data_IF_825426433704
#
_entry.id   IF_825426433704
#
_cell.length_a   1.000
_cell.length_b   1.000
_cell.length_c   1.000
_cell.angle_alpha   90.00
_cell.angle_beta   90.00
_cell.angle_gamma   90.00
#
_symmetry.space_group_name_H-M   'P 1'
#
loop_
_entity.id
_entity.type
_entity.pdbx_description
1 polymer ?
#
# COMPACT_ATOMS: atom_id res chain seq x y z
N UNK A 1 35.23 -2.17 17.21
CA UNK A 1 34.12 -1.03 15.74
C UNK A 1 34.36 -2.82 15.01
N UNK A 2 33.08 -3.60 14.93
CA UNK A 2 32.31 -4.27 13.86
C UNK A 2 30.84 -4.32 14.36
N UNK A 3 30.45 -3.40 12.87
CA UNK A 3 28.86 -3.57 12.72
C UNK A 3 28.50 -4.51 12.27
N UNK A 4 27.67 -4.77 13.31
CA UNK A 4 26.79 -5.74 12.47
C UNK A 4 25.83 -5.84 11.56
N UNK A 5 25.99 -6.01 10.04
CA UNK A 5 24.92 -5.88 9.28
C UNK A 5 23.92 -6.74 10.11
N UNK A 6 22.58 -6.16 10.12
CA UNK A 6 21.28 -7.35 10.66
C UNK A 6 21.19 -8.31 9.39
N UNK A 7 21.08 -9.66 9.80
CA UNK A 7 21.05 -10.26 8.89
C UNK A 7 19.57 -10.52 8.06
N UNK A 8 19.84 -11.34 6.89
CA UNK A 8 18.84 -11.29 5.94
C UNK A 8 17.31 -12.01 6.74
N UNK A 9 16.35 -11.02 6.40
CA UNK A 9 14.94 -11.65 6.17
C UNK A 9 15.01 -12.30 5.21
N UNK A 10 14.51 -14.16 5.36
CA UNK A 10 14.42 -14.92 4.44
C UNK A 10 13.70 -14.53 3.63
N UNK A 11 13.54 -15.19 2.23
CA UNK A 11 12.94 -14.29 1.41
C UNK A 11 11.19 -14.85 1.39
N UNK A 12 10.32 -13.43 2.24
CA UNK A 12 9.26 -13.61 2.62
C UNK A 12 8.10 -14.02 1.24
N UNK A 13 6.96 -14.19 1.62
CA UNK A 13 5.79 -14.14 0.40
C UNK A 13 5.66 -12.81 1.00
N UNK A 14 5.98 -12.50 -0.80
CA UNK A 14 5.50 -10.73 -0.64
C UNK A 14 3.84 -10.59 -1.25
N UNK A 15 3.01 -9.73 -0.48
CA UNK A 15 1.75 -9.82 -0.62
C UNK A 15 1.12 -8.43 -1.38
N UNK A 16 0.18 -8.09 -2.65
CA UNK A 16 0.28 -6.91 -3.42
C UNK A 16 -1.63 -6.83 -3.20
N UNK A 17 -2.00 -5.63 -2.63
CA UNK A 17 -3.14 -5.40 -3.45
C UNK A 17 -3.28 -4.81 -4.84
N UNK A 18 -3.60 -5.04 -5.62
CA UNK A 18 -3.91 -4.56 -7.45
C UNK A 18 -5.23 -4.07 -7.69
N UNK A 19 -5.35 -2.73 -7.94
CA UNK A 19 -6.89 -2.32 -8.85
C UNK A 19 -6.72 -2.30 -10.00
N UNK A 20 -7.46 -2.86 -10.78
CA UNK A 20 -7.38 -2.43 -12.33
C UNK A 20 -8.05 -1.08 -12.76
N UNK A 21 -7.91 -0.94 -13.82
CA UNK A 21 -7.24 0.63 -14.40
C UNK A 21 -8.57 1.02 -14.09
N UNK A 22 -10.16 0.40 -14.92
CA UNK A 22 -11.40 0.19 -14.76
C UNK A 22 -12.08 -1.12 -14.81
N UNK A 23 -13.06 -1.17 -14.51
CA UNK A 23 -14.06 -2.00 -14.33
C UNK A 23 -14.34 -2.98 -15.81
N UNK A 24 -14.09 -2.63 -16.82
CA UNK A 24 -13.38 -3.40 -17.91
C UNK A 24 -12.32 -4.32 -18.25
N UNK A 25 -11.51 -3.56 -17.65
CA UNK A 25 -10.20 -4.07 -17.71
C UNK A 25 -9.73 -5.27 -16.98
N UNK A 26 -10.50 -5.70 -15.78
CA UNK A 26 -10.87 -6.62 -15.09
C UNK A 26 -9.88 -8.10 -15.77
N UNK A 27 -10.41 -8.81 -17.01
CA UNK A 27 -9.72 -9.71 -17.38
C UNK A 27 -8.53 -9.58 -18.17
N UNK A 28 -8.29 -8.59 -18.63
CA UNK A 28 -6.53 -7.75 -19.18
C UNK A 28 -5.41 -7.86 -17.63
N UNK A 29 -6.28 -6.45 -16.76
CA UNK A 29 -5.23 -6.99 -15.40
C UNK A 29 -4.94 -8.29 -15.04
N UNK A 30 -6.12 -9.13 -14.72
CA UNK A 30 -5.68 -10.73 -14.10
C UNK A 30 -4.50 -11.46 -15.28
N UNK A 31 -4.94 -11.16 -16.23
CA UNK A 31 -3.70 -11.67 -17.68
C UNK A 31 -2.25 -11.19 -17.66
N UNK A 32 -2.12 -9.78 -17.25
CA UNK A 32 -1.25 -9.22 -17.18
C UNK A 32 0.00 -9.11 -15.99
N UNK A 33 -0.72 -10.03 -14.46
CA UNK A 33 -0.65 -9.59 -13.54
C UNK A 33 0.15 -11.05 -13.44
N UNK A 34 -0.66 -12.20 -14.41
CA UNK A 34 -0.07 -13.53 -13.74
C UNK A 34 1.13 -13.77 -15.16
N UNK A 35 1.15 -12.67 -16.16
CA UNK A 35 2.45 -12.76 -17.43
C UNK A 35 3.67 -12.44 -17.21
N UNK A 36 3.28 -11.23 -16.04
CA UNK A 36 4.55 -10.45 -14.99
C UNK A 36 5.44 -11.04 -14.05
N UNK A 37 4.31 -11.95 -13.13
CA UNK A 37 5.39 -12.62 -12.34
C UNK A 37 5.21 -14.35 -12.52
N UNK A 38 6.18 -14.94 -12.88
CA UNK A 38 6.18 -16.34 -12.88
C UNK A 38 6.01 -16.60 -11.82
N UNK A 39 5.04 -18.06 -11.50
CA UNK A 39 4.54 -19.00 -9.81
C UNK A 39 3.87 -18.06 -9.22
N UNK A 40 3.76 -16.60 -9.36
CA UNK A 40 2.63 -15.58 -8.67
C UNK A 40 1.06 -16.32 -8.32
N UNK A 41 0.89 -16.44 -7.44
CA UNK A 41 -0.90 -16.63 -7.06
C UNK A 41 -1.74 -15.66 -7.07
N UNK A 42 -2.08 -15.36 -8.26
CA UNK A 42 -3.13 -14.17 -8.71
C UNK A 42 -4.34 -14.40 -8.74
N UNK A 43 -5.40 -13.92 -7.44
CA UNK A 43 -6.78 -14.54 -7.17
C UNK A 43 -7.56 -13.25 -6.88
N UNK A 44 -8.42 -13.31 -7.03
CA UNK A 44 -9.53 -11.82 -6.66
C UNK A 44 -9.88 -11.65 -5.06
N UNK A 45 -9.92 -10.01 -4.45
CA UNK A 45 -10.15 -10.17 -3.58
C UNK A 45 -11.92 -10.16 -2.74
N UNK A 46 -12.25 -10.33 -3.83
CA UNK A 46 -13.97 -10.37 -3.22
C UNK A 46 -15.09 -9.48 -4.28
N UNK A 47 -14.38 -8.66 -4.14
CA UNK A 47 -14.53 -7.21 -5.07
C UNK A 47 -13.91 -6.88 -6.88
N UNK A 48 -14.91 -6.21 -7.21
CA UNK A 48 -14.71 -6.43 -8.90
C UNK A 48 -13.36 -5.40 -8.68
N UNK A 49 -12.56 -6.21 -10.04
CA UNK A 49 -11.61 -4.98 -10.01
C UNK A 49 -10.02 -5.35 -8.99
N UNK A 50 -10.39 -5.76 -8.18
CA UNK A 50 -9.73 -5.64 -6.78
C UNK A 50 -9.13 -6.91 -6.89
N UNK A 51 -7.35 -7.14 -6.65
CA UNK A 51 -6.89 -8.35 -6.84
C UNK A 51 -5.62 -8.37 -6.02
N UNK A 52 -5.34 -9.81 -5.21
CA UNK A 52 -3.89 -9.98 -4.35
C UNK A 52 -3.27 -10.99 -5.15
N UNK A 53 -1.98 -10.61 -5.46
CA UNK A 53 -0.76 -11.00 -6.03
C UNK A 53 0.14 -11.57 -4.98
N UNK A 54 0.03 -12.80 -4.49
CA UNK A 54 1.17 -13.41 -3.82
C UNK A 54 2.32 -13.78 -4.06
N UNK A 55 3.56 -13.42 -4.50
CA UNK A 55 4.78 -14.19 -4.50
C UNK A 55 6.45 -14.42 -3.94
N UNK A 56 6.59 -15.23 -3.96
CA UNK A 56 7.95 -14.95 -3.02
C UNK A 56 8.81 -13.68 -3.63
N UNK A 57 9.59 -13.22 -2.47
CA UNK A 57 10.27 -12.02 -2.86
C UNK A 57 9.63 -10.87 -1.68
N UNK A 58 10.16 -9.84 -2.08
CA UNK A 58 9.80 -8.02 -0.89
C UNK A 58 8.37 -7.70 -1.78
N UNK A 59 7.63 -7.36 -0.70
CA UNK A 59 6.47 -6.32 -1.21
C UNK A 59 6.97 -4.58 -2.31
N UNK A 60 7.88 -4.32 -1.37
CA UNK A 60 8.36 -3.07 -2.06
C UNK A 60 8.69 -3.79 -4.04
N UNK A 61 9.62 -4.40 -3.95
CA UNK A 61 10.37 -4.89 -5.32
C UNK A 61 9.32 -5.07 -6.02
N UNK A 62 8.17 -6.31 -5.59
CA UNK A 62 7.40 -6.72 -6.50
C UNK A 62 5.91 -5.40 -7.02
N UNK A 63 5.82 -4.74 -5.62
CA UNK A 63 5.15 -3.18 -6.50
C UNK A 63 5.74 -2.62 -7.33
N UNK A 64 7.04 -1.87 -7.33
CA UNK A 64 7.87 -1.35 -8.44
C UNK A 64 7.36 -2.15 -9.58
N UNK A 65 8.08 -3.09 -9.44
CA UNK A 65 7.99 -4.31 -10.68
C UNK A 65 6.76 -4.29 -11.55
N UNK A 66 5.33 -4.70 -10.63
CA UNK A 66 4.06 -4.08 -11.18
C UNK A 66 3.64 -3.59 -11.57
N UNK A 67 3.86 -2.02 -10.93
CA UNK A 67 3.83 -0.82 -11.38
C UNK A 67 4.16 -0.65 -13.18
N UNK A 68 6.08 -0.87 -13.02
CA UNK A 68 6.19 -0.96 -14.03
C UNK A 68 6.08 -1.69 -15.67
N UNK A 69 6.02 -3.04 -15.00
CA UNK A 69 4.90 -3.94 -16.13
C UNK A 69 4.25 -3.74 -16.78
N UNK A 70 3.10 -3.54 -15.26
CA UNK A 70 1.34 -3.23 -15.69
C UNK A 70 0.85 -1.90 -16.06
N UNK A 71 1.41 -0.74 -16.28
CA UNK A 71 1.04 0.10 -15.74
C UNK A 71 0.02 0.87 -16.96
N UNK A 72 -0.32 -0.16 -17.52
CA UNK A 72 -1.64 -0.14 -18.80
C UNK A 72 -2.79 -0.56 -18.23
N UNK A 73 -2.32 -1.76 -17.61
CA UNK A 73 -3.88 -2.61 -17.18
C UNK A 73 -3.98 -2.13 -15.68
N UNK A 74 -3.03 -1.69 -14.65
CA UNK A 74 -3.60 -1.14 -13.22
C UNK A 74 -4.13 -0.05 -13.11
N UNK A 75 -4.56 -0.04 -12.38
CA UNK A 75 -5.06 1.46 -11.38
C UNK A 75 -3.86 1.82 -10.39
N UNK A 76 -3.52 0.97 -9.79
CA UNK A 76 -2.82 0.95 -8.87
C UNK A 76 -2.35 -0.45 -7.91
N UNK A 77 -1.39 -0.39 -7.30
CA UNK A 77 -0.30 -1.36 -6.74
C UNK A 77 -0.57 -0.79 -5.19
N UNK A 78 -0.77 -1.73 -4.36
CA UNK A 78 -0.25 -1.58 -2.68
C UNK A 78 0.64 -2.28 -2.08
N UNK A 79 2.03 -2.19 -2.06
CA UNK A 79 2.63 -3.04 -1.28
C UNK A 79 2.40 -3.06 0.07
N UNK A 80 1.54 -4.88 0.26
CA UNK A 80 1.09 -4.68 1.99
C UNK A 80 2.16 -5.24 2.83
N UNK A 81 2.43 -4.22 3.94
CA UNK A 81 3.46 -4.50 4.48
C UNK A 81 2.81 -5.12 6.55
N UNK A 82 1.31 -4.67 6.56
CA UNK A 82 0.29 -5.88 7.55
C UNK A 82 -0.84 -5.60 7.02
N UNK A 83 -1.09 -6.85 8.00
CA UNK A 83 -2.52 -7.25 7.96
C UNK A 83 -3.09 -7.40 9.22
N UNK A 84 -3.97 -6.57 9.59
CA UNK A 84 -4.65 -5.75 10.41
C UNK A 84 -6.22 -6.13 10.66
N UNK A 85 -7.11 -6.36 11.62
CA UNK A 85 -8.07 -6.19 11.98
C UNK A 85 -9.16 -4.60 11.51
N UNK A 86 -10.13 -4.75 10.61
CA UNK A 86 -10.95 -3.62 10.19
C UNK A 86 -11.30 -2.99 11.28
N UNK A 87 -10.51 -2.49 12.64
CA UNK A 87 -11.10 -1.47 13.00
C UNK A 87 -9.82 -0.11 13.46
N UNK A 88 -10.42 0.88 14.35
CA UNK A 88 -9.71 2.06 13.75
C UNK A 88 -8.23 2.21 14.43
N UNK A 89 -8.18 1.23 15.61
CA UNK A 89 -6.98 1.33 16.66
C UNK A 89 -6.07 0.60 15.78
N UNK A 90 -6.18 -0.66 15.55
CA UNK A 90 -4.97 -1.51 14.71
C UNK A 90 -4.80 -0.74 13.37
N UNK A 91 -5.61 -0.52 12.56
CA UNK A 91 -5.14 0.34 11.13
C UNK A 91 -4.40 1.54 11.44
N UNK A 92 -4.83 2.31 12.35
CA UNK A 92 -3.93 3.57 13.01
C UNK A 92 -2.61 2.97 13.64
N UNK A 93 -2.24 2.10 14.55
CA UNK A 93 -0.97 1.50 14.66
C UNK A 93 -0.36 1.43 13.46
N UNK A 94 -0.91 0.49 12.90
CA UNK A 94 0.13 -0.65 11.24
C UNK A 94 0.56 0.91 10.65
N UNK A 95 -0.58 1.90 10.17
CA UNK A 95 -0.19 3.33 9.74
C UNK A 95 0.21 3.61 9.99
N UNK A 96 1.06 4.13 11.14
CA UNK A 96 1.79 5.31 12.17
C UNK A 96 3.55 4.18 12.13
N UNK A 97 3.37 3.26 11.79
CA UNK A 97 4.61 2.17 11.92
C UNK A 97 5.02 2.43 10.71
N UNK A 98 4.21 2.03 9.49
CA UNK A 98 4.34 1.98 8.22
C UNK A 98 4.80 3.00 7.85
N UNK A 99 4.23 4.81 8.05
CA UNK A 99 4.45 5.83 7.80
C UNK A 99 5.84 6.09 8.21
N UNK A 100 5.75 6.02 9.46
CA UNK A 100 7.27 6.10 10.31
C UNK A 100 8.40 5.71 9.58
N UNK A 101 8.82 4.56 9.25
CA UNK A 101 9.26 3.17 8.55
C UNK A 101 9.96 4.06 6.76
N UNK A 102 8.61 4.26 6.30
CA UNK A 102 8.87 4.32 4.88
C UNK A 102 8.61 6.21 4.28
N UNK A 103 8.33 6.75 5.22
CA UNK A 103 8.22 8.21 4.72
C UNK A 103 9.48 8.82 4.86
N UNK A 104 9.75 9.18 3.86
CA UNK A 104 11.46 9.68 3.80
C UNK A 104 11.39 11.68 4.70
N UNK A 105 12.40 12.14 4.96
CA UNK A 105 12.24 13.17 6.03
C UNK A 105 11.64 14.66 5.03
N UNK A 106 12.06 14.60 3.43
CA UNK A 106 11.22 15.26 2.83
C UNK A 106 10.44 15.04 1.89
N UNK A 107 9.87 13.82 2.13
CA UNK A 107 8.74 13.32 1.07
C UNK A 107 7.75 14.01 1.34
N UNK A 108 6.81 14.22 0.07
CA UNK A 108 5.44 14.37 0.82
C UNK A 108 4.82 13.34 0.94
N UNK A 109 3.68 13.39 1.36
CA UNK A 109 2.66 11.82 1.83
C UNK A 109 1.46 12.40 2.06
N UNK A 110 0.75 11.20 1.85
CA UNK A 110 -1.16 11.84 2.16
C UNK A 110 -1.02 10.01 2.80
N UNK A 111 -2.33 10.14 3.42
CA UNK A 111 -3.02 8.56 4.12
C UNK A 111 -4.42 8.49 3.14
N UNK A 112 -4.79 7.23 3.02
CA UNK A 112 -5.94 7.04 1.86
C UNK A 112 -6.67 6.03 2.54
N UNK A 113 -7.99 6.13 2.73
CA UNK A 113 -8.78 4.47 3.40
C UNK A 113 -9.71 4.06 2.18
N UNK A 114 -9.51 3.44 2.06
CA UNK A 114 -10.67 2.22 0.96
C UNK A 114 -11.41 1.71 1.44
N UNK A 115 -12.37 2.10 1.77
CA UNK A 115 -13.62 0.83 2.32
C UNK A 115 -14.47 -0.15 1.28
N UNK A 116 -14.24 -1.16 1.45
CA UNK A 116 -14.88 -2.42 0.97
C UNK A 116 -15.65 -3.51 1.95
N UNK A 117 -16.42 -3.85 1.51
CA UNK A 117 -17.37 -5.01 2.01
C UNK A 117 -18.15 -4.77 3.54
N UNK A 118 -18.38 -6.13 4.43
CA UNK A 118 -19.09 -5.47 5.76
C UNK A 118 -18.01 -5.57 6.55
N UNK A 119 -18.16 -4.01 7.36
CA UNK A 119 -16.84 -3.98 8.30
C UNK A 119 -17.22 -2.86 9.31
N UNK A 120 -16.44 -2.97 10.62
CA UNK A 120 -17.08 -2.40 11.40
C UNK A 120 -15.97 -0.70 12.05
N UNK A 121 -15.41 -0.11 10.82
CA UNK A 121 -15.62 1.27 10.63
C UNK A 121 -16.81 2.35 10.26
N UNK A 122 -17.55 2.64 11.47
CA UNK A 122 -18.94 3.42 11.51
C UNK A 122 -18.58 4.73 10.85
N UNK A 123 -16.99 5.73 11.50
CA UNK A 123 -16.96 7.00 11.24
C UNK A 123 -16.97 7.22 9.59
N UNK A 124 -17.18 8.06 9.48
CA UNK A 124 -16.93 8.53 8.05
C UNK A 124 -15.68 8.46 7.41
N UNK A 125 -15.28 8.11 5.87
CA UNK A 125 -13.85 8.38 5.28
C UNK A 125 -13.01 9.18 6.00
N UNK A 126 -13.57 10.24 5.06
CA UNK A 126 -13.04 11.47 5.68
C UNK A 126 -12.22 12.13 6.74
N UNK A 127 -13.36 11.42 8.15
CA UNK A 127 -12.49 11.58 9.67
C UNK A 127 -11.73 10.59 9.75
N UNK A 128 -12.15 9.25 9.80
CA UNK A 128 -10.60 8.33 9.72
C UNK A 128 -9.35 8.77 9.03
N UNK A 129 -9.58 9.38 7.48
CA UNK A 129 -8.39 9.63 6.97
C UNK A 129 -7.58 10.81 8.02
N UNK A 130 -8.11 11.89 7.93
CA UNK A 130 -8.22 12.98 9.28
C UNK A 130 -6.98 12.46 10.48
N UNK A 131 -7.81 11.75 10.65
CA UNK A 131 -7.31 11.21 12.38
C UNK A 131 -6.11 10.25 12.19
N UNK A 132 -5.87 9.36 11.25
CA UNK A 132 -5.32 8.44 11.51
C UNK A 132 -3.98 9.43 10.74
N UNK A 133 -4.39 10.05 9.41
CA UNK A 133 -3.05 10.90 8.82
C UNK A 133 -2.79 12.11 9.70
N UNK A 134 -3.05 12.16 10.79
CA UNK A 134 -2.70 13.33 12.00
C UNK A 134 -1.79 12.36 12.55
N UNK A 135 -1.84 11.39 13.03
CA UNK A 135 -0.91 10.39 13.95
C UNK A 135 0.12 10.02 12.92
N UNK A 136 -0.01 9.55 11.51
CA UNK A 136 1.75 9.58 11.24
C UNK A 136 2.38 11.11 10.73
N UNK A 137 1.41 11.84 10.62
CA UNK A 137 2.25 13.58 10.68
C UNK A 137 2.74 13.49 12.26
N UNK A 138 2.00 13.25 13.44
CA UNK A 138 2.66 13.65 14.72
C UNK A 138 4.28 12.48 14.59
N UNK A 139 3.83 11.97 14.39
CA UNK A 139 5.12 10.21 14.52
C UNK A 139 6.21 10.94 13.77
N UNK A 140 5.68 11.41 12.18
CA UNK A 140 7.14 11.99 11.46
C UNK A 140 7.92 13.32 11.97
N UNK A 141 6.90 14.22 12.53
CA UNK A 141 7.43 15.35 13.19
C UNK A 141 8.39 15.16 14.56
N UNK A 142 7.74 14.59 15.00
CA UNK A 142 9.04 13.75 16.78
C UNK A 142 10.10 12.88 15.69
N UNK A 143 9.56 12.31 14.77
CA UNK A 143 11.01 10.92 14.21
C UNK A 143 12.21 12.23 13.86
N UNK A 144 11.74 13.20 13.09
CA UNK A 144 12.99 14.44 11.95
C UNK A 144 12.47 15.93 12.43
N UNK A 145 12.03 16.05 13.53
CA UNK A 145 12.32 17.20 14.56
C UNK A 145 11.73 18.27 13.43
N UNK A 146 11.08 18.30 12.53
CA UNK A 146 10.83 19.34 11.55
C UNK A 146 9.04 19.18 11.04
N UNK A 147 8.25 20.20 10.25
CA UNK A 147 6.63 19.98 9.92
C UNK A 147 7.07 18.48 8.77
N UNK A 148 6.13 17.78 8.84
CA UNK A 148 6.48 16.67 7.55
C UNK A 148 5.15 17.45 6.59
N UNK A 149 5.50 17.02 5.27
CA UNK A 149 4.54 17.67 3.94
C UNK A 149 3.63 16.52 3.69
N UNK A 150 2.64 17.36 3.49
CA UNK A 150 1.22 17.02 3.64
C UNK A 150 1.24 16.97 2.31
N UNK A 151 0.86 16.61 1.21
CA UNK A 151 -0.09 16.90 0.30
C UNK A 151 -1.05 15.66 -0.66
N UNK A 152 -2.26 15.80 -0.19
CA UNK A 152 -3.19 15.20 -0.69
C UNK A 152 -3.54 14.87 -2.04
N UNK A 153 -3.06 15.87 -2.43
CA UNK A 153 -3.25 15.53 -4.66
C UNK A 153 -2.34 15.11 -5.19
N UNK A 154 -1.05 15.09 -4.79
CA UNK A 154 0.75 15.04 -5.58
C UNK A 154 1.71 14.59 -4.76
N UNK A 155 1.30 13.09 -3.50
CA UNK A 155 1.99 12.65 -2.96
C UNK A 155 3.53 12.34 -3.55
N UNK A 156 4.56 11.92 -2.84
CA UNK A 156 5.46 10.94 -3.43
C UNK A 156 5.30 9.90 -2.94
N UNK A 157 4.64 9.44 -1.93
CA UNK A 157 4.26 8.19 -1.17
C UNK A 157 2.84 8.05 -0.26
N UNK A 158 2.15 7.18 -0.65
CA UNK A 158 0.82 7.23 0.02
C UNK A 158 0.71 6.17 0.72
N UNK A 159 0.33 6.41 2.31
CA UNK A 159 0.18 5.14 2.96
C UNK A 159 -1.52 4.49 2.93
N UNK A 160 -1.75 3.53 2.78
CA UNK A 160 -2.86 2.91 2.19
C UNK A 160 -3.37 2.26 3.31
N UNK A 161 -5.13 1.76 3.67
CA UNK A 161 -5.45 1.06 4.16
C UNK A 161 -6.49 0.77 3.16
N UNK A 162 -6.62 -0.87 2.51
CA UNK A 162 -7.09 -1.29 1.85
C UNK A 162 -8.23 -2.10 2.56
N UNK A 163 -9.28 -2.08 3.05
CA UNK A 163 -10.82 -2.62 3.92
C UNK A 163 -11.23 -3.68 3.05
N UNK A 164 -11.03 -4.73 3.54
CA UNK A 164 -11.39 -6.07 2.80
C UNK A 164 -12.11 -6.54 3.43
N UNK A 165 -13.70 -6.19 4.01
CA UNK A 165 -14.16 -7.40 5.04
C UNK A 165 -13.13 -6.86 6.12
N UNK A 166 -13.85 -7.96 6.82
CA UNK A 166 -12.83 -8.04 8.33
C UNK A 166 -11.78 -7.53 8.79
N UNK A 167 -10.64 -7.88 7.76
CA UNK A 167 -9.42 -7.30 7.52
C UNK A 167 -9.16 -6.12 6.75
N UNK A 168 -7.69 -5.72 7.05
CA UNK A 168 -7.45 -4.43 6.07
C UNK A 168 -6.14 -4.80 6.10
N UNK A 169 -5.66 -4.50 4.71
CA UNK A 169 -4.31 -4.69 4.28
C UNK A 169 -3.89 -2.88 4.30
N UNK A 170 -2.42 -2.82 5.15
CA UNK A 170 -1.99 -1.39 5.21
C UNK A 170 -0.31 -1.94 4.41
N UNK A 171 -0.26 -0.55 3.49
CA UNK A 171 0.76 -0.63 2.72
C UNK A 171 0.76 1.13 2.68
N UNK A 172 2.11 0.73 1.42
CA UNK A 172 2.47 1.74 0.58
C UNK A 172 2.55 2.03 -0.98
N UNK A 173 2.21 3.06 -1.93
CA UNK A 173 2.17 2.99 -3.23
C UNK A 173 3.90 4.23 -2.97
N UNK A 174 4.69 4.33 -4.06
CA UNK A 174 4.61 5.50 -4.53
C UNK A 174 4.79 5.91 -5.79
N UNK A 175 4.81 7.26 -6.11
CA UNK A 175 4.98 7.58 -7.14
C UNK A 175 5.93 7.71 -8.11
N UNK A 176 7.21 7.04 -7.78
CA UNK A 176 8.51 7.07 -8.34
C UNK A 176 8.15 5.81 -8.80
N UNK A 177 7.14 4.61 -8.67
CA UNK A 177 6.95 3.72 -9.28
C UNK A 177 6.10 3.25 -10.77
N UNK A 178 5.20 4.51 -10.61
CA UNK A 178 4.99 4.94 -12.13
C UNK A 178 5.64 5.44 -13.23
N UNK A 179 6.64 4.85 -13.54
CA UNK A 179 7.43 5.27 -14.39
C UNK A 179 5.94 5.97 -16.16
N UNK A 180 6.89 7.07 -16.08
CA UNK A 180 5.53 7.90 -17.33
C UNK A 180 6.65 7.15 -18.32
N UNK A 181 5.82 6.10 -19.80
CA UNK A 181 6.63 5.64 -20.55
C UNK A 181 7.22 7.03 -21.05
N UNK A 182 8.47 7.88 -21.22
CA UNK A 182 8.97 8.42 -22.41
C UNK A 182 8.92 7.89 -23.61
#
# INVERSE_FOLDING_TARGET
>A
MKSKVPESLGRGTAKLIVTSRDLYAVRQTKAALRAAVTGARVRRAGFRGIFILEAEGDALELAERINQECFQSIGHTTAVLAEVQSTLDPIKEAAVKIGAEQIGEDEKFCFRLHKRGSHLLEQETPKLEYEIGGAIWVALQQKYGKKPNVDLKNPDITVVAEVLGPNTAVGILRKAWRVSAT
#
